data_IF_547646829106
#
_entry.id   IF_547646829106
#
_cell.length_a   1.000
_cell.length_b   1.000
_cell.length_c   1.000
_cell.angle_alpha   90.00
_cell.angle_beta   90.00
_cell.angle_gamma   90.00
#
_symmetry.space_group_name_H-M   'P 1'
#
loop_
_entity.id
_entity.type
_entity.pdbx_description
1 polymer ?
#
# COMPACT_ATOMS: atom_id res chain seq x y z
N UNK A 1 5.94 -57.52 3.15
CA UNK A 1 7.93 -57.22 4.01
C UNK A 1 8.41 -56.26 2.58
N UNK A 2 8.89 -55.29 2.55
CA UNK A 2 9.56 -54.33 4.19
C UNK A 2 9.38 -52.96 3.98
N UNK A 3 9.85 -52.19 5.29
CA UNK A 3 9.20 -50.97 5.66
C UNK A 3 10.32 -50.32 4.90
N UNK A 4 9.24 -48.41 4.44
CA UNK A 4 9.97 -47.27 5.03
C UNK A 4 11.25 -46.64 4.73
N UNK A 5 10.72 -45.44 4.57
CA UNK A 5 10.63 -43.87 5.11
C UNK A 5 10.45 -42.97 4.14
N UNK A 6 9.85 -41.78 5.78
CA UNK A 6 9.47 -40.51 4.99
C UNK A 6 10.49 -39.23 4.68
N UNK A 7 9.75 -38.56 3.59
CA UNK A 7 10.65 -37.03 3.93
C UNK A 7 9.22 -36.05 3.29
N UNK A 8 8.66 -35.60 4.44
CA UNK A 8 8.06 -34.12 4.38
C UNK A 8 9.20 -33.16 3.71
N UNK A 9 8.57 -32.75 2.76
CA UNK A 9 9.69 -31.59 1.90
C UNK A 9 8.21 -30.41 1.92
N UNK A 10 8.70 -29.24 3.19
CA UNK A 10 7.76 -28.18 3.19
C UNK A 10 7.96 -27.23 1.91
N UNK A 11 7.46 -27.48 1.10
CA UNK A 11 7.68 -26.78 0.27
C UNK A 11 7.00 -24.99 0.14
N UNK A 12 7.18 -24.38 0.42
CA UNK A 12 6.74 -23.07 0.29
C UNK A 12 7.00 -22.75 -1.22
N UNK A 13 5.53 -22.81 -1.73
CA UNK A 13 5.03 -22.11 -3.18
C UNK A 13 5.23 -21.20 -3.07
N UNK A 14 6.08 -20.29 -3.58
CA UNK A 14 5.83 -19.25 -3.58
C UNK A 14 4.78 -19.15 -5.30
N UNK A 15 3.72 -18.56 -4.89
CA UNK A 15 2.78 -18.40 -5.76
C UNK A 15 3.08 -16.86 -6.92
N UNK A 16 3.91 -17.34 -7.68
CA UNK A 16 3.86 -16.03 -8.33
C UNK A 16 2.62 -15.95 -9.63
N UNK A 17 2.15 -14.37 -8.65
CA UNK A 17 0.83 -14.01 -9.48
C UNK A 17 1.00 -13.91 -11.14
N UNK A 18 0.34 -15.13 -11.63
CA UNK A 18 0.25 -15.64 -13.20
C UNK A 18 -1.07 -14.22 -13.34
N UNK A 19 -0.44 -13.34 -13.95
CA UNK A 19 -1.20 -12.45 -14.33
C UNK A 19 -1.89 -12.94 -15.71
N UNK A 20 -3.12 -13.10 -15.95
CA UNK A 20 -4.04 -13.40 -16.90
C UNK A 20 -4.25 -12.54 -17.90
N UNK A 21 -3.43 -12.17 -19.41
CA UNK A 21 -3.96 -11.00 -20.15
C UNK A 21 -4.84 -11.47 -20.94
N UNK A 22 -5.98 -10.26 -20.81
CA UNK A 22 -6.83 -10.34 -22.31
C UNK A 22 -6.63 -11.17 -23.01
N UNK A 23 -7.74 -11.10 -24.00
CA UNK A 23 -7.35 -11.56 -25.97
C UNK A 23 -6.28 -10.34 -26.67
N UNK A 24 -5.75 -10.76 -26.94
CA UNK A 24 -4.55 -9.67 -27.86
C UNK A 24 -5.43 -9.67 -29.20
N UNK A 25 -5.59 -8.55 -29.50
CA UNK A 25 -5.99 -8.24 -31.19
C UNK A 25 -5.19 -8.27 -31.84
N UNK A 26 -4.79 -8.40 -33.44
CA UNK A 26 -3.79 -8.13 -34.79
C UNK A 26 -4.84 -7.68 -35.84
N UNK A 27 -4.40 -6.43 -36.02
CA UNK A 27 -4.60 -5.23 -37.47
C UNK A 27 -3.80 -6.40 -38.36
N UNK A 28 -3.72 -6.75 -39.19
CA UNK A 28 -2.32 -6.50 -40.34
C UNK A 28 -2.50 -5.28 -41.22
N UNK A 29 -1.72 -5.06 -41.59
CA UNK A 29 -1.14 -3.96 -42.66
C UNK A 29 -1.63 -4.59 -43.81
N UNK A 30 -2.06 -3.45 -44.12
CA UNK A 30 -3.15 -3.12 -45.44
C UNK A 30 -2.65 -3.77 -46.86
N UNK A 31 -1.07 -2.91 -46.73
CA UNK A 31 0.31 -2.96 -48.00
C UNK A 31 1.83 -3.97 -47.35
N UNK A 32 2.46 -3.77 -48.04
CA UNK A 32 3.85 -4.46 -47.20
C UNK A 32 4.06 -3.82 -46.02
N UNK A 33 4.38 -4.74 -44.67
CA UNK A 33 4.71 -4.51 -44.05
C UNK A 33 5.84 -3.89 -43.74
N UNK A 34 5.91 -2.33 -43.37
CA UNK A 34 7.21 -1.89 -42.78
C UNK A 34 7.28 -2.01 -41.29
N UNK A 35 6.01 -1.54 -40.73
CA UNK A 35 6.32 -1.06 -39.33
C UNK A 35 5.06 -2.21 -38.40
N UNK A 36 5.51 -2.29 -36.80
CA UNK A 36 4.53 -2.80 -36.20
C UNK A 36 4.40 -1.61 -34.79
N UNK A 37 3.29 -1.68 -34.56
CA UNK A 37 2.45 -0.76 -33.24
C UNK A 37 2.14 -1.53 -32.31
N UNK A 38 2.63 -1.95 -30.78
CA UNK A 38 1.66 -2.42 -29.54
C UNK A 38 1.42 -1.02 -29.48
N UNK A 39 -0.89 -0.62 -29.07
CA UNK A 39 -1.22 0.23 -28.83
C UNK A 39 -2.22 -0.54 -27.62
N UNK A 40 -2.43 0.10 -26.65
CA UNK A 40 -2.44 0.35 -25.28
C UNK A 40 -3.69 0.77 -25.47
N UNK A 41 -5.02 0.13 -24.71
CA UNK A 41 -6.39 0.91 -24.47
C UNK A 41 -6.67 1.45 -23.02
N UNK A 42 -7.68 2.25 -23.05
CA UNK A 42 -7.79 2.86 -21.48
C UNK A 42 -8.37 2.03 -20.64
N UNK A 43 -8.32 2.30 -19.23
CA UNK A 43 -8.84 1.43 -17.65
C UNK A 43 -9.98 1.29 -18.23
N UNK A 44 -10.76 0.01 -18.12
CA UNK A 44 -12.20 -0.46 -18.28
C UNK A 44 -12.01 -0.96 -19.75
N UNK A 45 -11.08 -0.99 -20.54
CA UNK A 45 -11.49 -0.78 -21.89
C UNK A 45 -10.67 -2.47 -22.66
N UNK A 46 -10.97 -2.64 -24.22
CA UNK A 46 -10.29 -3.74 -24.67
C UNK A 46 -9.91 -3.34 -25.98
N UNK A 47 -8.52 -4.38 -26.14
CA UNK A 47 -7.79 -4.12 -27.41
C UNK A 47 -8.63 -4.56 -28.44
N UNK A 48 -9.73 -5.51 -28.52
CA UNK A 48 -11.10 -5.15 -29.56
C UNK A 48 -11.57 -3.49 -29.77
N UNK A 49 -11.45 -3.24 -29.26
CA UNK A 49 -12.19 -1.87 -29.40
C UNK A 49 -11.06 -0.80 -30.37
N UNK A 50 -10.15 -0.80 -30.06
CA UNK A 50 -8.87 -0.18 -30.63
C UNK A 50 -8.68 -0.60 -31.85
N UNK A 51 -8.90 -2.22 -31.93
CA UNK A 51 -8.68 -2.36 -33.30
C UNK A 51 -9.10 -2.71 -34.86
N UNK A 52 -11.47 -2.24 -34.05
CA UNK A 52 -11.71 -1.78 -35.36
C UNK A 52 -11.09 -0.39 -35.44
N UNK A 53 -11.09 0.68 -34.74
CA UNK A 53 -10.54 1.64 -34.94
C UNK A 53 -9.25 1.93 -35.72
N UNK A 54 -8.58 1.25 -35.42
CA UNK A 54 -6.87 1.39 -36.07
C UNK A 54 -6.99 0.58 -37.27
N UNK A 55 -7.84 -0.21 -37.57
CA UNK A 55 -8.22 -0.80 -39.03
C UNK A 55 -8.75 0.01 -40.24
N UNK A 56 -9.46 0.89 -39.73
CA UNK A 56 -10.23 2.32 -40.56
C UNK A 56 -8.76 3.08 -41.25
N UNK A 57 -7.48 3.11 -40.24
CA UNK A 57 -6.74 4.29 -40.47
C UNK A 57 -6.68 4.03 -41.66
N UNK A 58 -5.47 5.26 -42.66
CA UNK A 58 -4.95 4.67 -44.15
C UNK A 58 -3.70 4.75 -43.42
N UNK A 59 -3.16 4.00 -43.14
CA UNK A 59 -1.72 3.52 -42.82
C UNK A 59 -1.65 2.26 -43.53
N UNK A 60 -1.19 2.32 -44.51
CA UNK A 60 -1.39 0.62 -44.97
C UNK A 60 -0.03 -0.22 -44.67
N UNK A 61 1.00 0.57 -44.40
CA UNK A 61 2.14 -0.38 -44.27
C UNK A 61 2.53 -0.95 -42.65
N UNK A 62 1.21 -0.53 -41.66
CA UNK A 62 1.31 -0.49 -39.99
C UNK A 62 0.28 -1.94 -39.44
N UNK A 63 1.57 -2.88 -38.69
CA UNK A 63 0.88 -3.90 -38.28
C UNK A 63 0.30 -3.27 -36.93
N UNK A 64 -0.84 -3.52 -36.42
CA UNK A 64 -1.32 -3.12 -34.98
C UNK A 64 -1.42 -4.01 -34.21
N UNK A 65 -0.80 -4.64 -33.01
CA UNK A 65 -1.09 -5.31 -31.86
C UNK A 65 -1.82 -4.46 -30.74
N UNK A 66 -2.83 -5.04 -30.28
CA UNK A 66 -4.15 -4.69 -29.72
C UNK A 66 -4.18 -5.67 -28.39
N UNK A 67 -3.21 -5.49 -27.28
CA UNK A 67 -3.11 -6.76 -26.41
C UNK A 67 -4.72 -5.94 -25.24
N UNK A 68 -4.87 -6.81 -24.85
CA UNK A 68 -6.14 -6.28 -23.45
C UNK A 68 -5.08 -6.52 -22.00
N UNK A 69 -5.10 -5.62 -21.50
CA UNK A 69 -4.52 -5.95 -20.12
C UNK A 69 -5.32 -6.83 -19.81
N UNK A 70 -4.86 -7.46 -18.31
CA UNK A 70 -5.28 -8.28 -17.23
C UNK A 70 -6.59 -7.56 -16.36
N UNK A 71 -7.57 -8.18 -16.08
CA UNK A 71 -8.82 -7.90 -15.50
C UNK A 71 -8.11 -8.05 -14.06
N UNK A 72 -8.26 -6.98 -13.53
CA UNK A 72 -7.76 -7.01 -11.71
C UNK A 72 -8.41 -6.11 -10.93
N UNK A 73 -9.04 -6.23 -9.75
CA UNK A 73 -8.95 -5.06 -9.05
C UNK A 73 -8.81 -3.45 -9.20
N UNK A 74 -9.24 -3.16 -9.40
CA UNK A 74 -8.58 -1.17 -9.43
C UNK A 74 -9.24 -0.60 -8.31
N UNK A 75 -8.34 -0.58 -6.96
CA UNK A 75 -8.28 0.87 -5.60
C UNK A 75 -8.85 2.12 -6.23
N UNK A 76 -8.85 3.21 -7.04
CA UNK A 76 -9.95 3.95 -7.39
C UNK A 76 -11.24 3.81 -7.58
N UNK A 77 -11.68 2.32 -7.89
CA UNK A 77 -13.07 1.84 -7.89
C UNK A 77 -13.92 0.64 -6.98
N UNK A 78 -12.91 1.07 -5.83
CA UNK A 78 -12.93 0.11 -4.42
C UNK A 78 -12.81 -1.06 -4.27
N UNK A 79 -12.26 -1.31 -5.47
CA UNK A 79 -11.65 -2.96 -5.71
C UNK A 79 -12.62 -3.49 -6.86
N UNK A 80 -13.56 -2.56 -7.44
CA UNK A 80 -14.23 -3.23 -8.40
C UNK A 80 -13.26 -3.38 -10.27
N UNK A 81 -13.52 -5.12 -10.10
CA UNK A 81 -12.34 -5.70 -11.45
C UNK A 81 -12.61 -4.95 -12.69
N UNK A 82 -11.84 -4.38 -13.25
CA UNK A 82 -11.69 -4.31 -14.43
C UNK A 82 -10.17 -4.46 -14.95
N UNK A 83 -10.54 -4.28 -16.77
CA UNK A 83 -8.87 -4.42 -17.49
C UNK A 83 -8.17 -3.38 -16.80
N UNK A 84 -6.98 -3.08 -16.35
CA UNK A 84 -6.03 -2.19 -16.13
C UNK A 84 -4.45 -2.44 -15.95
N UNK A 85 -3.50 -1.66 -16.36
CA UNK A 85 -2.34 -2.31 -17.01
C UNK A 85 -1.53 -2.75 -15.88
N UNK A 86 -2.12 -1.63 -14.41
CA UNK A 86 -1.49 -1.46 -13.63
C UNK A 86 -2.52 -1.19 -12.39
N UNK A 87 -2.75 -1.55 -11.02
CA UNK A 87 -3.41 -1.08 -10.35
C UNK A 87 -2.37 0.10 -9.45
N UNK A 88 -2.53 1.39 -9.11
CA UNK A 88 -1.54 2.39 -8.05
C UNK A 88 -1.96 1.70 -6.95
N UNK A 89 -2.54 0.55 -6.71
CA UNK A 89 -2.75 -0.25 -4.99
C UNK A 89 -1.39 -0.75 -4.85
N UNK A 90 -0.63 -1.04 -6.19
CA UNK A 90 0.55 -1.72 -5.97
C UNK A 90 1.84 -0.68 -5.84
N UNK A 91 1.37 0.72 -5.49
CA UNK A 91 2.42 1.62 -4.57
C UNK A 91 1.76 1.74 -3.63
N UNK A 92 2.45 1.07 -2.48
CA UNK A 92 2.68 1.15 -1.07
C UNK A 92 2.45 2.76 -0.10
N UNK A 93 1.33 3.21 -0.20
CA UNK A 93 1.24 4.60 0.50
C UNK A 93 1.44 4.43 2.04
N UNK A 94 2.76 5.87 2.34
CA UNK A 94 3.19 5.64 3.67
C UNK A 94 2.97 7.22 3.73
N UNK A 95 2.22 7.50 5.29
CA UNK A 95 2.41 8.95 6.01
C UNK A 95 3.15 9.30 6.74
N UNK A 96 3.93 9.93 7.13
CA UNK A 96 4.54 9.98 8.30
C UNK A 96 4.86 11.80 8.58
N UNK A 97 5.41 12.26 10.01
CA UNK A 97 5.64 13.32 10.03
C UNK A 97 6.33 13.58 11.42
N UNK A 98 6.72 15.04 11.71
CA UNK A 98 7.36 14.97 12.49
C UNK A 98 6.41 16.38 13.70
N UNK A 99 6.57 16.02 14.84
CA UNK A 99 5.65 16.95 15.62
C UNK A 99 4.09 16.87 15.49
N UNK A 100 3.68 18.63 14.99
CA UNK A 100 2.03 18.29 14.64
C UNK A 100 1.76 18.17 13.33
N UNK A 101 3.09 17.37 12.48
CA UNK A 101 2.77 16.32 11.52
C UNK A 101 2.88 15.12 11.83
N UNK A 102 3.54 14.64 12.84
CA UNK A 102 3.50 13.04 13.40
C UNK A 102 2.18 12.87 13.27
N UNK A 103 1.14 13.97 14.83
CA UNK A 103 -0.16 13.98 14.70
C UNK A 103 -1.09 13.48 13.79
N UNK A 104 -1.03 14.63 12.45
CA UNK A 104 -1.82 14.42 11.68
C UNK A 104 -1.70 13.04 10.41
N UNK A 105 -0.20 12.61 10.81
CA UNK A 105 0.03 10.68 10.58
C UNK A 105 -1.08 9.94 11.40
N UNK A 106 -0.64 10.23 12.49
CA UNK A 106 -1.79 9.25 13.35
C UNK A 106 -2.93 9.85 13.07
N UNK A 107 -3.41 10.30 13.12
CA UNK A 107 -4.78 10.49 12.87
C UNK A 107 -5.41 10.00 11.39
N UNK A 108 -4.38 10.48 10.29
CA UNK A 108 -4.82 9.71 9.21
C UNK A 108 -4.40 8.69 8.96
N UNK A 109 -3.78 7.60 9.94
CA UNK A 109 -3.34 6.55 10.60
C UNK A 109 -4.98 5.61 11.14
N UNK A 110 -5.73 6.60 12.12
CA UNK A 110 -7.09 6.01 12.56
C UNK A 110 -8.25 6.11 11.76
N UNK A 111 -8.38 7.87 10.85
CA UNK A 111 -9.19 7.35 10.09
C UNK A 111 -8.92 6.78 9.00
N UNK A 112 -7.96 5.89 8.13
CA UNK A 112 -8.12 4.55 7.75
C UNK A 112 -8.41 3.76 8.25
N UNK A 113 -8.16 3.39 9.31
CA UNK A 113 -8.27 2.49 10.42
C UNK A 113 -9.94 1.87 9.97
N UNK A 114 -11.09 3.91 10.48
CA UNK A 114 -12.19 3.50 10.29
C UNK A 114 -12.97 3.54 9.34
N UNK A 115 -12.15 3.72 8.17
CA UNK A 115 -12.20 3.99 7.02
C UNK A 115 -13.47 5.39 6.37
N UNK A 116 -13.33 6.59 7.35
CA UNK A 116 -13.90 7.95 7.23
C UNK A 116 -13.03 9.01 8.42
N UNK A 117 -13.17 9.48 8.19
CA UNK A 117 -12.83 11.01 8.41
C UNK A 117 -13.82 11.43 9.73
N UNK A 118 -13.52 12.34 10.78
CA UNK A 118 -14.10 12.30 11.86
C UNK A 118 -15.48 13.23 11.84
N UNK A 119 -16.10 13.58 10.36
CA UNK A 119 -16.94 14.00 9.74
C UNK A 119 -17.94 13.12 9.03
N UNK A 120 -17.34 12.36 8.81
CA UNK A 120 -18.32 11.20 8.23
C UNK A 120 -18.12 11.17 6.92
N UNK A 121 -16.81 11.77 6.25
CA UNK A 121 -16.96 11.80 4.48
C UNK A 121 -15.59 10.18 4.91
N UNK A 122 -15.77 9.71 3.88
CA UNK A 122 -14.85 8.10 3.51
C UNK A 122 -13.57 8.75 3.50
N UNK A 123 -12.70 8.06 3.69
CA UNK A 123 -11.19 7.69 3.95
C UNK A 123 -10.76 7.19 2.56
N UNK A 124 -10.02 7.82 1.21
CA UNK A 124 -9.94 7.47 0.44
C UNK A 124 -9.09 7.00 -0.13
N UNK A 125 -7.90 6.70 0.85
CA UNK A 125 -6.75 5.97 0.65
C UNK A 125 -6.30 4.92 1.99
N UNK A 126 -5.67 4.11 1.08
CA UNK A 126 -5.02 2.61 1.73
C UNK A 126 -3.65 3.05 2.27
N UNK A 127 -3.24 2.99 3.66
CA UNK A 127 -2.10 3.52 4.17
C UNK A 127 -1.19 1.49 4.45
N UNK A 128 -0.24 1.80 3.74
CA UNK A 128 0.57 0.87 3.77
C UNK A 128 2.03 0.67 5.21
N UNK A 129 2.08 2.03 5.88
CA UNK A 129 2.89 2.18 7.18
C UNK A 129 2.94 3.99 7.45
N UNK A 130 2.80 3.87 8.47
CA UNK A 130 3.06 5.27 9.04
C UNK A 130 4.05 5.54 9.91
N UNK A 131 4.45 6.58 10.32
CA UNK A 131 5.42 7.06 11.26
C UNK A 131 5.49 8.25 11.87
N UNK A 132 5.43 8.83 12.70
CA UNK A 132 5.44 9.93 13.90
C UNK A 132 6.44 9.72 15.04
N UNK A 133 7.32 11.33 14.56
CA UNK A 133 8.77 11.22 15.10
C UNK A 133 8.26 12.75 16.16
N UNK A 134 8.19 12.56 17.35
CA UNK A 134 8.38 13.72 18.21
C UNK A 134 6.64 14.05 18.55
N UNK A 135 5.92 13.20 18.22
CA UNK A 135 4.51 13.58 17.78
C UNK A 135 3.60 13.09 18.98
N UNK A 136 2.12 13.00 18.88
CA UNK A 136 0.83 12.65 19.62
C UNK A 136 -0.58 12.26 18.95
N UNK A 137 -0.68 11.20 19.61
CA UNK A 137 -2.36 10.83 18.95
C UNK A 137 -3.60 11.77 19.72
N UNK A 138 -4.28 12.53 18.21
CA UNK A 138 -5.64 13.06 18.64
C UNK A 138 -6.45 12.60 18.77
N UNK A 139 -7.13 12.46 19.50
CA UNK A 139 -8.85 11.98 19.59
C UNK A 139 -8.68 10.24 20.35
N UNK A 140 -7.77 10.18 20.49
CA UNK A 140 -7.44 8.63 21.11
C UNK A 140 -8.39 8.29 22.11
N UNK A 141 -9.27 8.90 22.81
CA UNK A 141 -10.42 8.50 24.06
C UNK A 141 -11.39 7.94 22.95
N UNK A 142 -12.09 7.93 22.17
CA UNK A 142 -12.95 7.38 21.24
C UNK A 142 -11.99 6.04 20.46
N UNK A 143 -10.92 5.95 20.10
CA UNK A 143 -10.39 5.48 19.11
C UNK A 143 -10.81 3.71 19.32
N UNK A 144 -10.46 3.52 20.57
CA UNK A 144 -11.16 1.69 20.82
C UNK A 144 -12.15 1.46 20.76
N UNK A 145 -13.21 1.82 21.19
CA UNK A 145 -14.54 1.72 21.14
C UNK A 145 -15.02 1.88 19.55
N UNK A 146 -14.30 3.20 18.90
CA UNK A 146 -14.75 2.86 17.40
C UNK A 146 -14.27 1.41 16.61
N UNK A 147 -13.14 1.69 17.10
CA UNK A 147 -12.67 0.10 16.47
C UNK A 147 -13.50 -1.32 16.59
N UNK A 148 -13.56 -1.23 17.85
CA UNK A 148 -14.55 -2.48 18.33
C UNK A 148 -15.89 -2.51 17.86
N UNK A 149 -16.03 -1.88 17.38
CA UNK A 149 -17.79 -1.78 16.93
C UNK A 149 -17.91 -2.17 15.00
N UNK A 150 -16.59 -2.45 14.81
CA UNK A 150 -16.35 -3.33 12.95
C UNK A 150 -15.08 -4.33 13.37
N UNK A 151 -15.13 -5.27 13.06
CA UNK A 151 -14.02 -6.82 12.71
C UNK A 151 -13.51 -6.10 11.81
N UNK A 152 -13.98 -5.37 10.71
CA UNK A 152 -12.60 -4.96 9.42
C UNK A 152 -12.32 -3.83 9.84
N UNK A 153 -12.51 -3.12 10.75
CA UNK A 153 -11.70 -2.15 11.50
C UNK A 153 -10.43 -2.35 12.25
N UNK A 154 -10.75 -3.59 12.97
CA UNK A 154 -10.28 -4.11 14.22
C UNK A 154 -9.13 -5.13 13.27
N UNK A 155 -9.71 -5.79 12.11
CA UNK A 155 -8.18 -6.62 11.47
C UNK A 155 -7.14 -5.66 10.46
N UNK A 156 -8.05 -4.39 10.27
CA UNK A 156 -7.08 -3.09 9.27
C UNK A 156 -6.60 -2.91 10.51
N UNK A 157 -6.82 -2.31 12.06
CA UNK A 157 -5.76 -1.86 12.45
C UNK A 157 -4.81 -3.13 13.25
N UNK A 158 -4.96 -4.51 13.38
CA UNK A 158 -3.76 -5.02 13.50
C UNK A 158 -2.70 -5.33 12.84
N UNK A 159 -2.97 -4.85 11.53
CA UNK A 159 -2.47 -5.08 10.79
C UNK A 159 -1.34 -3.77 10.04
N UNK A 160 -1.73 -2.73 10.33
CA UNK A 160 -0.71 -1.54 9.78
C UNK A 160 0.07 -1.30 10.47
N UNK A 161 0.98 -1.51 10.12
CA UNK A 161 2.34 -1.32 10.55
C UNK A 161 2.79 0.72 11.10
N UNK A 162 2.86 0.88 12.50
CA UNK A 162 3.28 1.82 12.79
C UNK A 162 4.76 2.10 13.66
N UNK A 163 5.13 3.02 13.07
CA UNK A 163 6.65 3.41 13.98
C UNK A 163 6.39 4.41 14.47
N UNK A 164 6.81 4.94 15.88
CA UNK A 164 6.91 6.21 17.20
C UNK A 164 7.88 6.15 17.50
N UNK A 165 8.77 7.31 17.05
CA UNK A 165 10.15 7.59 17.81
C UNK A 165 9.55 9.08 18.72
N UNK A 166 10.18 9.08 20.19
CA UNK A 166 10.51 9.81 20.59
C UNK A 166 11.25 10.18 21.89
N UNK A 167 11.74 11.36 22.01
CA UNK A 167 13.15 11.72 22.58
C UNK A 167 12.53 11.84 24.20
N UNK A 168 13.61 11.58 25.18
CA UNK A 168 12.98 11.32 26.49
C UNK A 168 13.32 13.17 27.37
N UNK A 169 13.91 13.38 26.76
CA UNK A 169 14.58 15.05 27.33
C UNK A 169 13.87 16.30 25.99
N UNK A 170 12.67 15.87 25.36
CA UNK A 170 12.04 16.90 25.47
C UNK A 170 11.20 17.34 25.41
N UNK A 171 10.94 18.89 25.44
CA UNK A 171 10.62 19.97 26.11
C UNK A 171 9.11 20.54 25.69
N UNK A 172 8.89 20.31 24.48
CA UNK A 172 8.27 20.90 23.53
C UNK A 172 7.26 19.89 23.76
N UNK A 173 6.98 18.47 23.37
CA UNK A 173 6.46 17.64 23.28
C UNK A 173 6.74 16.06 24.41
N UNK A 174 6.49 16.74 25.73
CA UNK A 174 6.48 15.59 26.16
C UNK A 174 6.87 14.48 26.05
N UNK A 175 7.90 13.78 26.28
CA UNK A 175 7.48 12.21 25.75
C UNK A 175 6.67 10.98 26.67
N UNK A 176 5.90 12.06 27.12
CA UNK A 176 4.41 11.10 28.01
C UNK A 176 3.40 11.48 27.06
N UNK A 177 3.45 11.79 26.29
CA UNK A 177 2.70 11.91 25.24
C UNK A 177 2.88 11.38 24.14
N UNK A 178 3.65 10.85 23.91
CA UNK A 178 4.23 9.47 22.54
C UNK A 178 4.05 8.12 23.60
N UNK A 179 4.39 8.18 24.66
CA UNK A 179 4.11 7.06 25.67
C UNK A 179 2.33 6.80 25.54
N UNK A 180 1.65 7.71 25.96
CA UNK A 180 0.33 7.51 26.04
C UNK A 180 0.17 7.34 24.79
N UNK A 181 0.15 7.57 23.81
CA UNK A 181 -0.53 7.54 22.02
C UNK A 181 0.26 5.84 21.78
N UNK A 182 1.33 5.67 22.30
CA UNK A 182 1.41 4.26 21.76
C UNK A 182 0.77 3.13 22.60
N UNK A 183 0.36 3.66 23.65
CA UNK A 183 -0.56 2.25 24.95
C UNK A 183 -1.88 2.80 24.20
N UNK A 184 -2.32 3.96 23.80
CA UNK A 184 -3.61 4.12 23.40
C UNK A 184 -3.88 3.38 21.88
N UNK A 185 -2.98 3.55 21.17
CA UNK A 185 -2.86 2.77 19.77
C UNK A 185 -2.77 1.07 20.46
N UNK A 186 -1.87 0.87 21.11
CA UNK A 186 -2.19 -1.00 21.89
C UNK A 186 -3.45 -1.15 21.85
N UNK A 187 -3.64 -0.30 22.82
CA UNK A 187 -4.92 -0.89 23.63
C UNK A 187 -6.24 -1.03 22.27
N UNK A 188 -6.45 -0.26 21.53
CA UNK A 188 -7.33 0.11 20.34
C UNK A 188 -6.91 -0.82 19.80
N UNK A 189 -6.10 -1.51 19.84
CA UNK A 189 -5.77 -3.48 18.81
C UNK A 189 -4.91 -3.25 18.19
N UNK A 190 -3.87 -1.69 17.50
CA UNK A 190 -2.48 -1.70 17.03
C UNK A 190 -1.63 -3.22 17.09
N UNK A 191 -1.31 -3.95 16.31
CA UNK A 191 -0.87 -4.78 16.84
C UNK A 191 0.59 -4.77 16.16
N UNK A 192 1.29 -4.31 15.02
CA UNK A 192 1.76 -3.87 14.03
C UNK A 192 2.65 -2.54 14.90
N UNK A 193 2.49 -2.52 16.08
CA UNK A 193 3.24 -0.76 16.77
C UNK A 193 4.62 -1.13 17.35
N UNK A 194 5.52 -0.15 16.11
CA UNK A 194 7.14 -0.08 17.48
C UNK A 194 6.88 1.32 18.11
N UNK A 195 7.12 1.27 19.63
CA UNK A 195 8.01 2.71 20.26
C UNK A 195 9.26 2.74 20.30
N UNK A 196 9.64 3.81 19.95
CA UNK A 196 11.37 4.34 20.07
C UNK A 196 11.35 5.25 20.77
N UNK A 197 12.19 5.14 21.92
CA UNK A 197 12.44 6.02 22.92
C UNK A 197 13.95 6.36 22.90
N UNK A 198 14.34 7.83 22.42
CA UNK A 198 15.94 8.20 22.74
C UNK A 198 16.17 8.71 23.92
N UNK A 199 17.24 8.29 24.61
CA UNK A 199 17.93 9.17 25.95
C UNK A 199 18.10 10.53 25.71
N UNK A 200 18.19 11.51 26.57
CA UNK A 200 18.49 13.09 26.47
C UNK A 200 18.03 13.61 24.98
N UNK A 201 17.68 13.08 23.64
CA UNK A 201 17.00 13.57 22.91
C UNK A 201 15.97 14.46 23.15
N UNK A 202 15.85 16.06 22.21
CA UNK A 202 14.86 16.63 22.42
C UNK A 202 14.43 17.07 21.63
N UNK A 203 13.34 17.88 21.65
CA UNK A 203 12.34 18.14 20.16
C UNK A 203 12.86 18.74 18.74
N UNK A 204 13.64 17.68 18.45
CA UNK A 204 14.63 17.31 17.21
C UNK A 204 15.14 15.70 16.84
N UNK A 205 15.54 16.00 15.14
CA UNK A 205 15.60 14.34 15.00
C UNK A 205 17.65 14.41 15.07
N UNK A 206 18.00 12.86 15.26
CA UNK A 206 19.35 12.23 14.94
C UNK A 206 19.35 11.05 13.97
N UNK A 207 20.63 11.31 13.40
CA UNK A 207 21.05 10.55 12.48
C UNK A 207 20.39 8.88 12.69
N UNK A 208 20.68 8.23 14.11
CA UNK A 208 20.81 6.83 14.96
C UNK A 208 18.84 7.20 14.99
N UNK A 209 18.22 7.42 14.97
CA UNK A 209 16.70 7.60 14.68
C UNK A 209 16.49 7.94 13.45
N UNK A 210 16.89 8.64 12.52
CA UNK A 210 16.31 8.45 11.36
C UNK A 210 17.23 6.68 10.35
N UNK A 211 18.17 6.64 10.64
CA UNK A 211 18.94 5.28 10.27
C UNK A 211 17.33 3.95 10.66
N UNK A 212 17.28 4.24 12.00
CA UNK A 212 16.00 3.30 12.58
C UNK A 212 14.53 3.61 11.23
N UNK A 213 14.45 4.72 11.28
CA UNK A 213 13.44 4.46 10.35
C UNK A 213 13.25 4.31 8.93
N UNK A 214 14.64 4.68 8.05
CA UNK A 214 15.02 4.03 6.90
C UNK A 214 15.01 2.30 6.90
N UNK A 215 15.47 1.74 7.99
CA UNK A 215 15.38 0.12 8.36
C UNK A 215 14.33 -0.25 8.53
N UNK A 216 13.41 0.74 9.39
CA UNK A 216 12.22 -0.02 9.63
C UNK A 216 11.04 -0.02 7.57
N UNK A 217 11.42 1.24 7.39
CA UNK A 217 10.51 1.19 6.31
C UNK A 217 11.37 0.25 4.85
N UNK A 218 12.38 -0.22 4.88
CA UNK A 218 12.81 -0.83 4.25
C UNK A 218 12.33 -2.24 4.06
N UNK A 219 12.28 -2.64 5.74
CA UNK A 219 11.54 -3.92 6.01
C UNK A 219 10.18 -4.03 6.14
N UNK A 220 9.37 -3.02 6.50
CA UNK A 220 7.72 -2.97 6.19
C UNK A 220 7.73 -2.95 4.78
N UNK A 221 8.05 -2.35 3.70
CA UNK A 221 7.27 -1.94 2.71
C UNK A 221 8.15 -2.79 1.60
N UNK A 222 9.35 -3.46 2.12
CA UNK A 222 9.90 -4.26 1.19
C UNK A 222 10.51 -3.65 0.24
N UNK A 223 11.47 -2.56 0.80
CA UNK A 223 12.24 -1.93 -0.50
C UNK A 223 13.69 -2.43 -0.58
N UNK A 224 13.86 -3.95 -0.50
CA UNK A 224 15.08 -4.23 -0.32
C UNK A 224 15.62 -4.80 -2.05
N UNK A 225 15.24 -4.31 -3.08
CA UNK A 225 14.84 -4.88 -4.48
C UNK A 225 14.52 -6.26 -4.49
N UNK A 226 14.07 -7.58 -4.33
CA UNK A 226 13.87 -8.39 -4.51
C UNK A 226 12.41 -8.40 -4.76
N UNK A 227 12.33 -8.08 -6.25
CA UNK A 227 10.94 -8.20 -6.62
C UNK A 227 11.13 -9.70 -6.97
N UNK A 228 10.31 -10.44 -6.30
CA UNK A 228 10.37 -12.11 -6.56
C UNK A 228 8.64 -12.01 -7.24
#
# INVERSE_FOLDING_TARGET
MSYNTSAVGSGSRNTTRTFEFGRTHVVRPKGKHQTTIVWLHGLGDKGSSWSQILETLPLPNIKWICPTAPTRPVAIFGGFPCTAWFDPADIKLGVGGFSMGAATALYSATCHILGQYGNGNLYPVNLSAVVGLSGWLPCSRTLRSQIERSEEAARRAASLPILLCHGSGDDVVAHKHGEKSAQALSSAGFRNLTFRSYNGLGHYTIPEEMDEVCNWLTTRLGLDGSWS
#
